data_IF_074232779173
#
_entry.id   IF_074232779173
#
_cell.length_a   1.000
_cell.length_b   1.000
_cell.length_c   1.000
_cell.angle_alpha   90.00
_cell.angle_beta   90.00
_cell.angle_gamma   90.00
#
_symmetry.space_group_name_H-M   'P 1'
#
loop_
_entity.id
_entity.type
_entity.pdbx_description
1 polymer ?
#
# COMPACT_ATOMS: atom_id res chain seq x y z
N UNK A 1 -36.09 19.05 32.36
CA UNK A 1 -35.51 18.58 31.30
C UNK A 1 -34.60 19.30 29.90
N UNK A 2 -33.91 19.27 29.70
CA UNK A 2 -32.95 18.16 29.57
C UNK A 2 -31.93 18.92 27.99
N UNK A 3 -30.77 18.85 28.17
CA UNK A 3 -30.70 19.35 26.60
C UNK A 3 -29.08 19.89 26.55
N UNK A 4 -27.76 19.14 26.87
CA UNK A 4 -26.50 19.34 26.76
C UNK A 4 -25.85 18.13 26.71
N UNK A 5 -25.31 17.87 25.47
CA UNK A 5 -24.46 17.07 25.62
C UNK A 5 -23.67 16.22 24.12
N UNK A 6 -24.17 17.27 22.81
CA UNK A 6 -23.73 17.28 22.23
C UNK A 6 -21.94 17.87 21.46
N UNK A 7 -21.51 18.72 22.06
CA UNK A 7 -20.21 19.49 22.20
C UNK A 7 -19.23 18.56 22.23
N UNK A 8 -18.94 18.44 23.32
CA UNK A 8 -18.04 17.88 23.79
C UNK A 8 -17.67 16.58 23.29
N UNK A 9 -18.32 15.26 22.45
CA UNK A 9 -18.13 14.48 21.89
C UNK A 9 -17.33 14.76 20.67
N UNK A 10 -18.03 15.41 20.36
CA UNK A 10 -17.25 16.40 18.93
C UNK A 10 -15.98 16.57 19.02
N UNK A 11 -15.69 17.66 20.03
CA UNK A 11 -14.18 18.09 20.18
C UNK A 11 -13.00 16.79 20.80
N UNK A 12 -13.54 16.30 21.73
CA UNK A 12 -12.79 14.74 21.75
C UNK A 12 -12.25 13.80 20.72
N UNK A 13 -13.65 13.85 19.85
CA UNK A 13 -13.35 13.21 18.08
C UNK A 13 -12.45 13.96 17.24
N UNK A 14 -12.58 14.86 17.25
CA UNK A 14 -11.56 16.09 16.57
C UNK A 14 -10.11 15.57 17.04
N UNK A 15 -9.78 15.81 18.37
CA UNK A 15 -8.74 15.60 19.10
C UNK A 15 -8.30 14.57 19.00
N UNK A 16 -8.71 13.26 19.08
CA UNK A 16 -8.60 11.58 19.18
C UNK A 16 -7.97 11.47 17.55
N UNK A 17 -8.70 12.70 16.51
CA UNK A 17 -8.37 12.61 14.85
C UNK A 17 -7.17 12.98 14.69
N UNK A 18 -6.66 14.16 15.41
CA UNK A 18 -5.53 15.01 15.01
C UNK A 18 -4.35 14.12 15.87
N UNK A 19 -4.92 13.13 16.59
CA UNK A 19 -3.73 12.51 17.83
C UNK A 19 -3.42 11.35 16.75
N UNK A 20 -4.34 10.53 15.61
CA UNK A 20 -4.32 10.15 14.83
C UNK A 20 -3.43 10.22 13.89
N UNK A 21 -3.87 11.45 13.18
CA UNK A 21 -2.67 12.20 12.14
C UNK A 21 -1.48 12.17 12.43
N UNK A 22 -1.45 12.85 13.61
CA UNK A 22 -0.49 13.30 14.15
C UNK A 22 0.82 11.33 14.53
N UNK A 23 0.30 10.93 14.77
CA UNK A 23 0.92 9.26 14.62
C UNK A 23 1.21 9.05 13.42
N UNK A 24 0.60 8.80 12.87
CA UNK A 24 0.50 8.65 11.13
C UNK A 24 2.02 10.04 10.82
N UNK A 25 1.75 10.84 10.54
CA UNK A 25 2.76 12.35 10.71
C UNK A 25 4.33 11.66 11.26
N UNK A 26 4.03 11.23 12.21
CA UNK A 26 5.79 11.00 12.76
C UNK A 26 5.86 9.13 12.72
N UNK A 27 5.01 8.20 12.00
CA UNK A 27 5.28 6.93 11.28
C UNK A 27 6.35 7.75 10.57
N UNK A 28 5.64 7.97 9.43
CA UNK A 28 5.81 8.71 8.20
C UNK A 28 7.14 9.41 7.99
N UNK A 29 7.24 10.44 9.62
CA UNK A 29 8.83 10.90 9.31
C UNK A 29 9.76 9.76 9.27
N UNK A 30 9.67 8.67 10.27
CA UNK A 30 10.70 8.02 10.49
C UNK A 30 10.77 7.20 9.45
N UNK A 31 9.94 6.21 8.17
CA UNK A 31 10.28 5.81 7.46
C UNK A 31 10.32 6.37 6.35
N UNK A 32 10.66 7.71 6.46
CA UNK A 32 11.08 8.50 5.17
C UNK A 32 12.78 8.76 5.52
N UNK A 33 12.84 8.52 6.77
CA UNK A 33 14.88 8.65 7.69
C UNK A 33 14.66 7.43 6.75
N UNK A 34 14.58 6.40 7.32
CA UNK A 34 14.91 4.79 7.37
C UNK A 34 15.30 4.52 5.92
N UNK A 35 14.67 4.94 5.02
CA UNK A 35 14.69 5.51 3.43
C UNK A 35 15.88 5.70 2.59
N UNK A 36 16.04 7.03 3.75
CA UNK A 36 17.34 7.53 2.85
C UNK A 36 18.59 7.29 3.90
N UNK A 37 18.47 6.16 4.61
CA UNK A 37 19.99 5.71 5.26
C UNK A 37 21.09 4.81 4.23
N UNK A 38 22.15 5.77 4.56
CA UNK A 38 22.96 5.03 3.75
C UNK A 38 23.51 3.60 3.95
N UNK A 39 23.84 2.66 3.01
CA UNK A 39 24.30 1.17 3.63
C UNK A 39 25.60 0.80 4.54
N UNK A 40 26.53 2.07 4.56
CA UNK A 40 27.51 1.56 5.12
C UNK A 40 27.69 1.94 6.63
N UNK A 41 26.58 2.84 6.99
CA UNK A 41 26.87 3.04 9.01
C UNK A 41 26.04 1.17 9.60
N UNK A 42 26.93 0.44 9.33
CA UNK A 42 26.51 -0.73 9.85
C UNK A 42 26.55 -0.62 11.68
N UNK A 43 27.01 0.60 12.16
CA UNK A 43 27.15 0.19 13.71
C UNK A 43 26.58 1.15 14.88
N UNK A 44 25.11 1.15 15.16
CA UNK A 44 24.14 1.43 16.13
C UNK A 44 22.94 1.10 15.56
N UNK A 45 22.27 0.15 15.43
CA UNK A 45 20.43 -0.26 14.97
C UNK A 45 20.54 -0.02 16.58
N UNK A 46 20.08 1.40 16.60
CA UNK A 46 18.92 1.57 17.38
C UNK A 46 17.75 0.98 16.68
N UNK A 47 16.93 0.03 17.02
CA UNK A 47 15.75 -0.94 16.43
C UNK A 47 15.34 0.50 16.51
N UNK A 48 14.29 0.87 15.32
CA UNK A 48 13.27 2.35 14.86
C UNK A 48 12.34 1.30 15.63
N UNK A 49 11.65 1.59 16.89
CA UNK A 49 10.72 1.32 17.56
C UNK A 49 9.22 1.92 16.47
N UNK A 50 8.35 1.16 15.70
CA UNK A 50 7.82 1.63 15.04
C UNK A 50 6.29 1.20 16.06
N UNK A 51 5.39 2.36 15.33
CA UNK A 51 4.18 2.02 16.16
C UNK A 51 3.39 1.14 15.72
N UNK A 52 2.17 -0.15 16.32
CA UNK A 52 1.42 -0.80 15.85
C UNK A 52 0.35 0.31 15.21
N UNK A 53 0.01 0.24 13.80
CA UNK A 53 -1.12 1.09 13.19
C UNK A 53 -2.33 0.31 12.96
N UNK A 54 -3.43 1.04 12.88
CA UNK A 54 -4.32 0.26 12.40
C UNK A 54 -4.95 0.15 10.60
N UNK A 55 -5.48 -0.24 10.21
CA UNK A 55 -5.76 -0.31 8.56
C UNK A 55 -5.62 0.80 7.67
N UNK A 56 -6.70 1.50 8.68
CA UNK A 56 -6.76 3.30 8.08
C UNK A 56 -5.89 3.83 8.31
N UNK A 57 -4.83 3.74 9.00
CA UNK A 57 -3.88 4.36 9.29
C UNK A 57 -2.44 4.07 8.31
N UNK A 58 -2.64 2.59 8.37
CA UNK A 58 -1.55 1.71 7.01
C UNK A 58 -1.57 2.51 5.91
N UNK A 59 -2.39 2.95 5.18
CA UNK A 59 -2.91 3.66 3.83
C UNK A 59 -3.08 4.46 3.75
N UNK A 60 -3.40 5.68 4.98
CA UNK A 60 -2.25 6.64 4.93
C UNK A 60 -0.82 6.95 5.19
N UNK A 61 -0.87 6.02 5.91
CA UNK A 61 0.86 5.72 5.43
C UNK A 61 1.47 5.57 4.60
N UNK A 62 0.96 4.32 3.67
CA UNK A 62 1.35 3.77 2.31
C UNK A 62 0.96 4.96 1.45
N UNK A 63 0.20 5.92 1.52
CA UNK A 63 -0.25 6.74 0.49
C UNK A 63 1.03 8.17 0.60
N UNK A 64 1.44 8.14 1.36
CA UNK A 64 2.66 9.45 1.98
C UNK A 64 3.50 8.92 1.14
N UNK A 65 3.64 7.32 1.40
CA UNK A 65 5.38 6.66 0.84
C UNK A 65 4.97 6.27 -0.88
N UNK A 66 3.96 6.47 -1.69
CA UNK A 66 3.22 6.31 -2.40
C UNK A 66 3.77 7.82 -3.47
N UNK A 67 4.08 8.61 -2.49
CA UNK A 67 4.04 10.07 -2.77
C UNK A 67 5.65 10.47 -3.33
N UNK A 68 6.26 9.29 -2.38
CA UNK A 68 7.93 9.76 -2.27
C UNK A 68 8.44 9.14 -3.96
N UNK A 69 9.24 9.99 -4.51
CA UNK A 69 10.29 9.46 -5.82
C UNK A 69 11.26 8.10 -6.07
N UNK A 70 11.02 7.99 -4.16
CA UNK A 70 11.71 6.30 -4.13
C UNK A 70 11.56 5.67 -3.07
N UNK A 71 11.38 4.80 -2.67
CA UNK A 71 11.24 3.53 -1.87
C UNK A 71 12.26 2.46 -1.87
N UNK A 72 13.47 2.43 -0.80
CA UNK A 72 14.24 0.96 -1.51
C UNK A 72 13.56 0.09 -0.89
N UNK A 73 14.25 -1.07 -1.70
CA UNK A 73 13.99 -2.55 -1.22
C UNK A 73 14.02 -2.56 -0.17
N UNK A 74 14.79 -2.34 0.72
CA UNK A 74 15.16 -2.85 2.37
C UNK A 74 13.89 -1.78 2.94
N UNK A 75 13.88 -0.75 2.86
CA UNK A 75 12.43 -0.19 3.42
C UNK A 75 10.88 -0.64 3.18
N UNK A 76 10.90 -1.10 2.03
CA UNK A 76 9.78 -1.76 1.27
C UNK A 76 9.98 -3.50 2.22
N UNK A 77 10.99 -4.34 2.10
CA UNK A 77 11.26 -5.31 3.07
C UNK A 77 10.63 -5.35 4.38
N UNK A 78 11.05 -4.06 5.26
CA UNK A 78 10.90 -3.89 6.43
C UNK A 78 9.36 -3.55 6.80
N UNK A 79 9.08 -2.73 5.65
CA UNK A 79 7.72 -2.46 5.92
C UNK A 79 6.75 -3.59 6.00
N UNK A 80 6.84 -4.67 5.07
CA UNK A 80 6.01 -5.65 5.03
C UNK A 80 5.90 -6.84 6.11
N UNK A 81 7.69 -6.93 6.91
CA UNK A 81 8.33 -7.57 8.16
C UNK A 81 6.85 -6.96 9.18
N UNK A 82 6.92 -5.55 9.26
CA UNK A 82 6.58 -5.10 10.73
C UNK A 82 5.33 -5.34 10.52
N UNK A 83 4.14 -5.21 9.37
CA UNK A 83 2.94 -4.81 9.38
C UNK A 83 2.24 -5.45 8.83
N UNK A 84 3.00 -6.28 8.06
CA UNK A 84 2.66 -7.76 7.39
C UNK A 84 1.09 -7.66 6.34
N UNK A 85 1.21 -6.43 5.74
CA UNK A 85 0.68 -5.74 4.76
C UNK A 85 -0.01 -6.38 3.94
N UNK A 86 0.79 -8.04 3.04
CA UNK A 86 0.71 -8.65 2.07
C UNK A 86 -1.05 -9.28 3.01
N UNK A 87 -1.01 -9.72 4.17
CA UNK A 87 -2.34 -10.35 5.51
C UNK A 87 -2.91 -8.99 5.56
N UNK A 88 -2.77 -7.84 5.31
CA UNK A 88 -4.19 -7.32 5.68
C UNK A 88 -5.42 -7.11 4.66
N UNK A 89 -6.51 -6.15 5.03
CA UNK A 89 -7.35 -6.01 4.47
C UNK A 89 -7.17 -5.79 3.00
N UNK A 90 -8.15 -5.72 1.90
CA UNK A 90 -7.62 -5.24 1.22
C UNK A 90 -7.30 -4.09 0.34
N UNK A 91 -7.68 -2.94 1.08
CA UNK A 91 -7.38 -1.72 0.76
C UNK A 91 -5.95 -1.02 1.25
N UNK A 92 -5.01 -1.71 2.25
CA UNK A 92 -3.91 -2.12 2.97
C UNK A 92 -3.48 -2.64 1.68
N UNK A 93 -3.54 -3.99 1.42
CA UNK A 93 -2.99 -4.88 -0.02
C UNK A 93 -2.70 -4.11 -0.86
N UNK A 94 -3.74 -2.98 -1.84
CA UNK A 94 -4.12 -2.29 -2.63
C UNK A 94 -2.77 -1.21 -2.48
N UNK A 95 -2.82 -0.68 -1.42
CA UNK A 95 -1.37 0.19 -1.39
C UNK A 95 -0.10 -0.34 -1.49
N UNK A 96 -0.27 -2.00 -0.85
CA UNK A 96 1.07 -2.12 -0.70
C UNK A 96 1.75 -2.57 -2.04
N UNK A 97 0.70 -3.12 -2.90
CA UNK A 97 0.46 -3.61 -4.33
C UNK A 97 1.50 -2.84 -5.36
N UNK A 98 0.52 -1.12 -5.13
CA UNK A 98 0.72 -0.34 -5.68
C UNK A 98 2.15 0.47 -5.41
N UNK A 99 2.77 -0.10 -4.40
CA UNK A 99 4.42 0.41 -3.92
C UNK A 99 5.13 -0.57 -4.58
N UNK A 100 4.81 -2.14 -4.59
CA UNK A 100 5.49 -2.88 -5.66
C UNK A 100 5.48 -2.51 -7.15
N UNK A 101 4.56 -1.96 -7.79
CA UNK A 101 4.63 -1.85 -8.85
C UNK A 101 5.74 -1.02 -9.11
N UNK A 102 5.11 0.48 -8.33
CA UNK A 102 5.83 1.86 -8.69
C UNK A 102 7.07 1.29 -8.34
N UNK A 103 7.63 0.52 -7.49
CA UNK A 103 9.11 0.74 -7.21
C UNK A 103 9.98 -0.36 -7.98
N UNK A 104 9.14 -1.38 -8.73
CA UNK A 104 9.87 -2.52 -9.20
C UNK A 104 10.13 -3.23 -8.21
N UNK A 105 9.56 -3.68 -7.13
CA UNK A 105 10.14 -4.66 -6.26
C UNK A 105 10.03 -5.81 -6.51
N UNK A 106 10.39 -6.47 -7.35
CA UNK A 106 10.15 -8.30 -7.91
C UNK A 106 9.86 -9.36 -7.10
N UNK A 107 10.63 -8.84 -5.80
CA UNK A 107 10.63 -9.85 -4.75
C UNK A 107 9.16 -10.05 -3.79
N UNK A 108 8.13 -8.99 -4.39
CA UNK A 108 7.01 -9.08 -3.92
C UNK A 108 6.13 -9.31 -5.27
N UNK A 109 6.53 -9.51 -6.06
CA UNK A 109 5.68 -9.98 -7.60
C UNK A 109 4.44 -10.69 -6.79
N UNK A 110 4.61 -11.87 -6.25
CA UNK A 110 3.82 -12.78 -5.95
C UNK A 110 2.35 -12.22 -5.25
N UNK A 111 2.79 -11.09 -3.99
CA UNK A 111 1.59 -10.38 -3.32
C UNK A 111 0.69 -9.79 -4.48
N UNK A 112 1.64 -9.10 -5.56
CA UNK A 112 0.46 -8.28 -6.78
C UNK A 112 -0.33 -9.66 -7.33
N UNK A 113 0.22 -10.76 -7.80
CA UNK A 113 -0.39 -11.92 -8.40
C UNK A 113 -1.26 -12.34 -7.44
N UNK A 114 -1.56 -12.27 -5.87
CA UNK A 114 -2.72 -12.34 -4.99
C UNK A 114 -3.25 -11.79 -5.27
N UNK A 115 -3.32 -10.46 -5.02
CA UNK A 115 -4.31 -9.51 -5.33
C UNK A 115 -5.30 -9.37 -6.28
N UNK A 116 -4.44 -9.68 -7.92
CA UNK A 116 -5.27 -9.79 -8.89
C UNK A 116 -6.28 -10.87 -9.22
N UNK A 117 -5.62 -11.62 -8.21
CA UNK A 117 -7.12 -12.88 -8.31
C UNK A 117 -8.17 -12.55 -7.65
N UNK A 118 -7.89 -12.66 -6.55
CA UNK A 118 -8.24 -12.46 -4.95
C UNK A 118 -9.54 -10.79 -4.95
N UNK A 119 -8.76 -9.56 -5.65
CA UNK A 119 -9.57 -8.05 -5.34
C UNK A 119 -9.61 -7.78 -6.49
N UNK A 120 -10.45 -8.90 -7.85
CA UNK A 120 -10.74 -8.38 -8.83
C UNK A 120 -11.28 -6.82 -9.22
N UNK A 121 -12.25 -6.34 -8.69
CA UNK A 121 -12.49 -4.98 -8.65
C UNK A 121 -11.72 -3.83 -8.15
N UNK A 122 -10.69 -3.76 -7.17
CA UNK A 122 -9.42 -3.05 -6.99
C UNK A 122 -8.85 -3.35 -7.58
N UNK A 123 -8.48 -4.17 -8.59
CA UNK A 123 -7.49 -5.23 -9.35
C UNK A 123 -7.26 -3.92 -10.78
N UNK A 124 -8.46 -3.96 -10.91
CA UNK A 124 -8.72 -3.37 -12.78
C UNK A 124 -7.91 -1.90 -12.16
N UNK A 125 -7.65 -0.86 -11.46
CA UNK A 125 -6.73 0.01 -11.64
C UNK A 125 -5.19 -0.50 -11.10
N UNK A 126 -5.03 -1.93 -10.63
CA UNK A 126 -3.52 -2.11 -10.63
C UNK A 126 -2.89 -3.14 -11.93
N UNK A 127 -3.75 -3.69 -12.49
CA UNK A 127 -3.88 -3.70 -14.16
C UNK A 127 -3.19 -2.25 -14.59
N UNK A 128 -3.84 -1.10 -14.91
CA UNK A 128 -3.40 -0.18 -15.30
C UNK A 128 -2.25 0.65 -15.28
N UNK A 129 -1.86 0.78 -13.85
CA UNK A 129 -0.67 1.07 -12.79
C UNK A 129 0.42 -0.08 -13.95
N UNK A 130 0.41 -1.52 -13.97
CA UNK A 130 1.34 -2.43 -14.09
C UNK A 130 1.35 -2.15 -15.78
N UNK A 131 0.66 -1.62 -16.67
CA UNK A 131 0.76 -0.99 -17.89
C UNK A 131 1.68 0.05 -17.97
N UNK A 132 1.56 1.82 -17.83
CA UNK A 132 2.21 2.43 -17.59
C UNK A 132 3.63 2.21 -16.86
N UNK A 133 3.74 1.16 -16.43
CA UNK A 133 4.98 1.25 -15.81
C UNK A 133 6.37 0.73 -16.74
N UNK A 134 5.98 0.63 -18.23
CA UNK A 134 6.54 0.87 -19.30
C UNK A 134 7.69 -0.85 -18.60
N UNK A 135 7.27 -1.64 -17.97
CA UNK A 135 8.33 -2.91 -17.67
C UNK A 135 7.73 -3.81 -17.83
N UNK A 136 8.78 -4.79 -18.87
CA UNK A 136 8.34 -5.89 -19.38
C UNK A 136 8.03 -6.84 -18.38
N UNK A 137 8.27 -7.33 -17.32
CA UNK A 137 7.79 -8.48 -16.68
C UNK A 137 6.58 -7.91 -16.00
N UNK A 138 6.25 -6.59 -15.50
CA UNK A 138 4.93 -6.12 -14.68
C UNK A 138 4.29 -6.23 -16.22
N UNK A 139 4.09 -6.01 -17.31
CA UNK A 139 3.21 -6.29 -18.25
C UNK A 139 3.33 -7.89 -18.40
N UNK A 140 4.16 -8.80 -18.34
CA UNK A 140 3.72 -10.01 -18.59
C UNK A 140 3.11 -10.62 -17.36
N UNK A 141 3.31 -9.58 -16.24
CA UNK A 141 2.79 -10.36 -14.85
C UNK A 141 1.31 -10.38 -14.80
N UNK A 142 0.88 -8.99 -15.63
CA UNK A 142 -0.67 -8.41 -15.78
C UNK A 142 -1.51 -9.87 -16.61
N UNK A 143 -0.58 -10.17 -17.90
CA UNK A 143 -1.34 -10.72 -19.07
C UNK A 143 -1.28 -12.34 -18.30
N UNK A 144 -0.35 -12.67 -18.04
CA UNK A 144 -0.60 -14.04 -17.18
C UNK A 144 -1.70 -13.96 -16.15
N UNK A 145 -1.78 -12.58 -14.63
CA UNK A 145 -2.74 -12.88 -13.99
C UNK A 145 -4.55 -12.43 -14.58
N UNK A 146 -4.24 -12.14 -15.77
CA UNK A 146 -5.43 -11.72 -16.54
C UNK A 146 -6.27 -13.05 -17.15
N UNK A 147 -5.40 -13.87 -17.54
CA UNK A 147 -5.15 -15.36 -18.49
C UNK A 147 -6.23 -16.05 -17.41
N UNK A 148 -5.78 -16.14 -15.86
CA UNK A 148 -5.96 -16.89 -15.19
C UNK A 148 -6.94 -16.42 -14.55
N UNK A 149 -7.86 -15.26 -14.33
CA UNK A 149 -8.43 -14.50 -13.63
C UNK A 149 -9.53 -14.37 -14.56
N UNK A 150 -9.58 -13.92 -15.59
CA UNK A 150 -10.57 -13.50 -16.60
C UNK A 150 -11.68 -14.41 -16.53
N UNK A 151 -12.21 -15.23 -16.26
CA UNK A 151 -13.37 -16.34 -16.38
C UNK A 151 -14.37 -15.87 -15.12
N UNK A 152 -13.39 -15.49 -14.05
CA UNK A 152 -13.98 -15.37 -12.58
C UNK A 152 -14.18 -13.83 -12.41
N UNK A 153 -13.77 -13.29 -13.64
CA UNK A 153 -14.28 -11.39 -13.13
C UNK A 153 -15.66 -11.09 -13.99
N UNK A 154 -16.23 -10.03 -13.69
CA UNK A 154 -17.34 -9.79 -14.00
C UNK A 154 -17.19 -9.40 -15.68
N UNK A 155 -18.18 -9.62 -16.44
CA UNK A 155 -18.29 -9.37 -18.03
C UNK A 155 -17.01 -7.87 -18.66
N UNK A 156 -17.95 -6.56 -17.46
CA UNK A 156 -17.35 -5.06 -17.84
C UNK A 156 -15.76 -5.13 -17.44
N UNK A 157 -15.69 -5.98 -16.53
CA UNK A 157 -14.19 -5.42 -15.92
C UNK A 157 -13.33 -6.45 -16.74
N UNK A 158 -13.74 -7.19 -17.40
CA UNK A 158 -12.39 -8.49 -17.91
C UNK A 158 -12.72 -7.58 -19.45
N UNK A 159 -13.96 -6.63 -20.16
CA UNK A 159 -13.96 -6.61 -21.23
C UNK A 159 -12.60 -4.87 -20.92
N UNK A 160 -12.88 -4.11 -19.75
CA UNK A 160 -11.88 -2.98 -19.83
C UNK A 160 -10.42 -3.51 -19.93
N UNK A 161 -9.90 -4.40 -18.61
CA UNK A 161 -8.89 -5.44 -18.84
C UNK A 161 -8.31 -5.74 -19.45
N UNK A 162 -8.75 -6.15 -20.73
CA UNK A 162 -8.54 -6.87 -21.86
C UNK A 162 -8.03 -5.48 -23.54
N UNK A 163 -8.86 -4.62 -23.25
CA UNK A 163 -8.63 -3.10 -23.66
C UNK A 163 -7.18 -2.50 -23.34
N UNK A 164 -6.88 -2.56 -22.03
CA UNK A 164 -5.38 -2.24 -21.18
C UNK A 164 -4.33 -3.17 -21.95
N UNK A 165 -4.49 -4.66 -21.90
CA UNK A 165 -3.66 -5.68 -22.20
C UNK A 165 -3.06 -5.99 -23.42
N UNK A 166 -3.96 -5.49 -24.27
CA UNK A 166 -3.85 -5.80 -25.62
C UNK A 166 -4.52 -4.96 -26.93
#
# INVERSE_FOLDING_TARGET
>A
MGGTGKPLQRERQALAECGLAQQVSAEVAKWVRVNRRPRKRKRKDREEVFEKLLPDQLVLLLEHLLEQKTVTPRTLQSLERIYRLSEQDAEVRHRWCELIVKHKYTKAYRDVERFLQEDQAMGIYLYGELMLSEDPRQQHLARRCFELSREQMDKSSAEVVAEMLF
#
